data_IF_963877785355
#
_entry.id   IF_963877785355
#
_cell.length_a   1.000
_cell.length_b   1.000
_cell.length_c   1.000
_cell.angle_alpha   90.00
_cell.angle_beta   90.00
_cell.angle_gamma   90.00
#
_symmetry.space_group_name_H-M   'P 1'
#
loop_
_entity.id
_entity.type
_entity.pdbx_description
1 polymer ?
#
# COMPACT_ATOMS: atom_id res chain seq x y z
N UNK A 1 -71.62 13.95 4.24
CA UNK A 1 -72.28 12.81 5.79
C UNK A 1 -70.81 13.03 6.43
N UNK A 2 -70.89 13.15 7.71
CA UNK A 2 -70.07 12.76 9.09
C UNK A 2 -68.86 12.85 9.42
N UNK A 3 -68.43 13.91 9.62
CA UNK A 3 -67.81 14.43 11.00
C UNK A 3 -66.72 13.72 11.64
N UNK A 4 -65.36 14.40 11.64
CA UNK A 4 -65.49 15.33 12.96
C UNK A 4 -65.03 14.82 13.98
N UNK A 5 -63.66 14.79 14.57
CA UNK A 5 -63.32 15.74 15.45
C UNK A 5 -61.80 15.26 16.07
N UNK A 6 -61.18 16.76 16.30
CA UNK A 6 -59.94 16.76 17.67
C UNK A 6 -59.90 16.65 18.61
N UNK A 7 -58.89 16.60 19.63
CA UNK A 7 -58.80 17.05 20.35
C UNK A 7 -56.81 16.27 21.36
N UNK A 8 -56.48 17.10 21.45
CA UNK A 8 -55.19 17.45 22.70
C UNK A 8 -55.63 17.73 24.22
N UNK A 9 -54.57 17.50 24.95
CA UNK A 9 -54.58 17.80 26.17
C UNK A 9 -52.87 17.49 27.13
N UNK A 10 -52.69 18.68 27.75
CA UNK A 10 -51.10 17.91 28.37
C UNK A 10 -51.27 17.63 29.61
N UNK A 11 -50.11 17.98 30.33
CA UNK A 11 -49.67 17.74 31.37
C UNK A 11 -49.74 17.08 33.06
N UNK A 12 -49.36 16.38 33.78
CA UNK A 12 -48.78 16.43 35.35
C UNK A 12 -47.91 15.59 35.77
N UNK A 13 -46.78 15.93 36.34
CA UNK A 13 -46.00 15.70 37.73
C UNK A 13 -45.64 13.76 38.21
N UNK A 14 -44.93 13.72 38.45
CA UNK A 14 -43.54 13.56 39.13
C UNK A 14 -44.12 11.93 40.64
N UNK A 15 -43.73 11.20 41.25
CA UNK A 15 -42.09 10.01 41.07
C UNK A 15 -42.68 9.37 41.38
N UNK A 16 -41.38 8.02 41.07
CA UNK A 16 -41.47 6.80 41.88
C UNK A 16 -40.24 6.42 42.59
N UNK A 17 -39.58 5.42 43.27
CA UNK A 17 -38.81 6.13 44.69
C UNK A 17 -38.20 4.86 43.89
N UNK A 18 -36.65 4.38 44.50
CA UNK A 18 -35.41 3.24 44.57
C UNK A 18 -36.25 2.59 45.69
N UNK A 19 -35.98 1.40 45.86
CA UNK A 19 -35.74 0.83 47.18
C UNK A 19 -34.87 -0.58 47.13
N UNK A 20 -33.71 -0.13 48.34
CA UNK A 20 -33.30 -1.28 48.62
C UNK A 20 -33.60 -1.62 49.89
N UNK A 21 -33.26 -2.97 50.37
CA UNK A 21 -33.31 -3.63 51.54
C UNK A 21 -32.61 -5.34 51.64
N UNK A 22 -32.14 -5.52 52.87
CA UNK A 22 -31.02 -6.34 52.92
C UNK A 22 -30.79 -7.23 53.35
N UNK A 23 -30.31 -8.25 54.39
CA UNK A 23 -28.90 -8.78 54.44
C UNK A 23 -28.95 -10.31 55.07
N UNK A 24 -27.53 -11.85 54.87
CA UNK A 24 -28.10 -12.49 55.92
C UNK A 24 -26.30 -12.83 55.83
N UNK A 25 -26.17 -13.23 56.74
CA UNK A 25 -25.13 -13.44 57.41
C UNK A 25 -23.86 -14.85 57.05
N UNK A 26 -22.71 -14.46 57.54
CA UNK A 26 -21.47 -15.65 57.68
C UNK A 26 -21.84 -16.75 58.54
N UNK A 27 -20.93 -18.12 58.29
CA UNK A 27 -20.50 -19.21 58.58
C UNK A 27 -19.27 -19.43 58.05
N UNK A 28 -18.19 -20.27 58.79
CA UNK A 28 -16.98 -20.16 58.71
C UNK A 28 -16.64 -21.50 57.83
N UNK A 29 -15.32 -21.27 57.21
CA UNK A 29 -13.90 -22.52 57.26
C UNK A 29 -13.98 -24.15 57.04
N UNK A 30 -13.75 -24.51 56.34
CA UNK A 30 -11.77 -25.31 56.10
C UNK A 30 -11.17 -25.38 54.78
N UNK A 31 -9.87 -25.48 54.80
CA UNK A 31 -9.26 -25.51 53.99
C UNK A 31 -8.71 -27.43 54.10
N UNK A 32 -7.79 -27.62 53.10
CA UNK A 32 -6.41 -27.22 52.48
C UNK A 32 -5.96 -27.79 50.89
N UNK A 33 -4.70 -27.28 51.27
CA UNK A 33 -3.53 -27.99 50.09
C UNK A 33 -3.01 -27.80 48.44
N UNK A 34 -2.40 -26.73 48.49
CA UNK A 34 -1.45 -26.31 47.17
C UNK A 34 -0.20 -27.42 47.43
N UNK A 35 0.84 -27.46 47.01
CA UNK A 35 2.15 -27.41 46.50
C UNK A 35 2.87 -26.74 45.53
N UNK A 36 3.24 -25.46 45.60
CA UNK A 36 4.68 -25.57 45.35
C UNK A 36 5.39 -26.34 44.15
N UNK A 37 6.19 -25.55 43.44
CA UNK A 37 7.41 -24.58 43.34
C UNK A 37 8.22 -24.62 41.96
N UNK A 38 8.57 -23.25 41.15
CA UNK A 38 9.87 -22.56 41.91
C UNK A 38 10.00 -21.67 40.75
N UNK A 39 10.43 -20.28 40.93
CA UNK A 39 11.19 -19.04 40.20
C UNK A 39 12.10 -18.67 41.15
N UNK A 40 13.49 -18.90 40.15
CA UNK A 40 14.67 -18.34 40.38
C UNK A 40 14.80 -16.89 40.51
N UNK A 41 15.12 -16.27 41.42
CA UNK A 41 15.32 -14.22 40.74
C UNK A 41 17.46 -14.56 40.79
N UNK A 42 17.40 -13.77 40.34
CA UNK A 42 18.39 -12.27 40.20
C UNK A 42 18.14 -11.45 39.74
N UNK A 43 18.97 -10.45 40.26
CA UNK A 43 18.44 -8.96 40.12
C UNK A 43 19.95 -8.35 39.69
N UNK A 44 19.24 -6.97 38.93
CA UNK A 44 19.74 -6.11 39.25
C UNK A 44 19.60 -4.82 39.58
N UNK A 45 19.48 -3.76 40.00
CA UNK A 45 19.16 -2.36 40.05
C UNK A 45 19.31 -1.61 38.88
N UNK A 46 19.15 -0.03 38.59
CA UNK A 46 19.45 0.62 38.82
C UNK A 46 19.29 2.13 37.89
N UNK A 47 17.88 2.67 38.19
CA UNK A 47 17.17 4.09 39.12
C UNK A 47 18.16 5.24 37.95
N UNK A 48 18.15 5.60 36.71
CA UNK A 48 17.12 7.42 36.67
C UNK A 48 16.55 7.97 35.57
N UNK A 49 15.99 8.99 35.68
CA UNK A 49 15.50 10.03 34.95
C UNK A 49 16.84 11.14 35.06
N UNK A 50 16.95 11.64 33.83
CA UNK A 50 16.51 13.05 33.05
C UNK A 50 17.10 13.15 32.10
N UNK A 51 16.18 13.83 31.01
CA UNK A 51 16.21 14.75 29.94
C UNK A 51 17.55 16.31 30.35
N UNK A 52 18.08 16.67 29.83
CA UNK A 52 18.42 18.23 29.43
C UNK A 52 18.12 19.30 28.41
N UNK A 53 17.81 20.09 28.36
CA UNK A 53 17.66 20.86 27.83
C UNK A 53 18.98 22.18 28.43
N UNK A 54 19.45 22.63 26.94
CA UNK A 54 20.14 23.75 27.28
C UNK A 54 20.74 23.50 25.63
N UNK A 55 20.66 25.21 25.58
CA UNK A 55 21.15 26.19 24.06
C UNK A 55 22.70 26.05 24.61
N UNK A 56 23.37 26.42 23.41
CA UNK A 56 24.79 26.87 23.04
C UNK A 56 25.41 26.71 21.48
N UNK A 57 25.53 27.87 21.41
CA UNK A 57 25.64 28.49 19.47
C UNK A 57 27.92 28.52 19.60
N UNK A 58 27.92 27.68 18.52
CA UNK A 58 29.05 27.77 18.21
C UNK A 58 29.33 27.38 16.96
N UNK A 59 30.07 28.38 15.98
CA UNK A 59 29.89 27.81 13.83
C UNK A 59 31.00 26.84 13.64
N UNK A 60 30.77 26.78 12.66
CA UNK A 60 31.13 25.90 11.62
C UNK A 60 33.27 25.96 11.47
N UNK A 61 33.58 25.08 10.42
CA UNK A 61 33.13 25.12 8.66
C UNK A 61 33.28 24.11 7.94
N UNK A 62 33.03 24.66 7.08
CA UNK A 62 33.77 23.83 5.54
C UNK A 62 32.43 23.56 4.86
N UNK A 63 32.14 24.52 3.53
CA UNK A 63 31.23 23.92 2.26
C UNK A 63 31.95 23.06 1.97
N UNK A 64 30.69 21.88 1.19
CA UNK A 64 30.85 21.11 -0.20
C UNK A 64 30.12 21.87 -0.86
N UNK A 65 30.15 21.96 -2.47
CA UNK A 65 29.05 22.98 -3.05
C UNK A 65 28.34 21.30 -3.22
N UNK A 66 26.74 21.23 -3.12
CA UNK A 66 25.35 20.73 -3.77
C UNK A 66 25.59 21.12 -5.10
N UNK A 67 26.40 20.92 -6.08
CA UNK A 67 25.82 20.36 -7.20
C UNK A 67 24.36 19.83 -7.51
N UNK A 68 23.57 21.10 -7.51
CA UNK A 68 22.13 21.02 -8.08
C UNK A 68 22.25 21.03 -9.43
N UNK A 69 22.05 19.73 -10.17
CA UNK A 69 22.32 19.65 -11.83
C UNK A 69 20.65 19.13 -11.70
N UNK A 70 19.34 19.69 -11.73
CA UNK A 70 18.47 19.47 -12.09
C UNK A 70 18.33 18.57 -13.29
N UNK A 71 18.63 17.13 -13.33
CA UNK A 71 18.18 15.91 -14.58
C UNK A 71 16.73 16.09 -14.57
N UNK A 72 16.08 16.60 -15.48
CA UNK A 72 14.78 16.95 -15.75
C UNK A 72 14.59 15.19 -16.04
N UNK A 73 12.89 14.92 -15.87
CA UNK A 73 12.06 13.57 -15.66
C UNK A 73 12.18 13.42 -17.11
N UNK A 74 12.28 14.39 -18.41
CA UNK A 74 12.64 14.43 -19.87
C UNK A 74 13.69 13.54 -20.50
N UNK A 75 14.96 13.85 -19.60
CA UNK A 75 16.18 13.67 -19.86
C UNK A 75 16.39 11.77 -19.65
N UNK A 76 15.91 11.39 -18.75
CA UNK A 76 15.76 10.36 -17.88
C UNK A 76 14.39 9.21 -19.29
N UNK A 77 13.41 9.95 -19.42
CA UNK A 77 12.28 9.74 -20.74
C UNK A 77 13.40 9.19 -22.02
N UNK A 78 14.26 10.33 -22.46
CA UNK A 78 15.35 10.19 -23.49
C UNK A 78 16.26 8.82 -23.46
N UNK A 79 16.89 8.63 -22.29
CA UNK A 79 17.63 7.80 -21.95
C UNK A 79 17.13 6.19 -22.09
N UNK A 80 15.81 6.35 -21.63
CA UNK A 80 15.47 4.95 -21.94
C UNK A 80 14.94 4.55 -22.95
N UNK A 81 14.48 5.41 -23.83
CA UNK A 81 13.88 4.86 -25.42
C UNK A 81 15.38 4.63 -26.30
N UNK A 82 16.57 5.41 -26.13
CA UNK A 82 17.95 5.26 -26.94
C UNK A 82 18.04 3.45 -26.29
N UNK A 83 17.92 3.45 -25.02
CA UNK A 83 18.56 1.89 -24.71
C UNK A 83 17.81 0.84 -24.88
N UNK A 84 16.35 0.69 -25.22
CA UNK A 84 15.58 0.18 -26.24
C UNK A 84 16.31 -0.71 -27.22
N UNK A 85 17.19 0.10 -28.25
CA UNK A 85 17.52 -0.29 -29.30
C UNK A 85 18.44 -1.46 -28.96
N UNK A 86 19.40 -1.52 -27.94
CA UNK A 86 20.93 -2.40 -27.72
C UNK A 86 20.60 -3.56 -27.23
N UNK A 87 20.00 -4.21 -27.99
CA UNK A 87 19.87 -6.29 -27.15
C UNK A 87 19.63 -6.76 -28.28
N UNK A 88 20.63 -7.35 -28.74
CA UNK A 88 20.89 -8.38 -29.51
C UNK A 88 21.15 -10.11 -28.63
N UNK A 89 19.48 -10.21 -28.47
CA UNK A 89 19.25 -11.57 -27.93
C UNK A 89 18.39 -12.35 -28.90
N UNK A 90 18.87 -12.87 -29.58
CA UNK A 90 17.88 -14.09 -30.43
C UNK A 90 17.12 -14.80 -29.59
N UNK A 91 15.67 -15.04 -29.74
CA UNK A 91 14.86 -15.92 -28.75
C UNK A 91 13.81 -14.98 -28.42
N UNK A 92 13.17 -13.99 -28.42
CA UNK A 92 11.86 -13.27 -28.06
C UNK A 92 11.02 -12.97 -28.90
N UNK A 93 9.89 -13.04 -29.09
CA UNK A 93 8.56 -12.64 -29.51
C UNK A 93 8.68 -11.73 -30.28
N UNK A 94 9.00 -11.90 -31.40
CA UNK A 94 9.27 -10.38 -32.92
C UNK A 94 7.90 -9.56 -33.02
N UNK A 95 7.18 -9.41 -32.63
CA UNK A 95 5.74 -8.94 -32.41
C UNK A 95 5.91 -7.77 -31.78
N UNK A 96 6.53 -7.56 -30.53
CA UNK A 96 6.77 -6.45 -29.67
C UNK A 96 7.76 -5.26 -30.03
N UNK A 97 8.97 -5.76 -31.72
CA UNK A 97 9.70 -4.89 -31.94
C UNK A 97 9.49 -4.51 -32.85
N UNK A 98 7.98 -4.85 -33.37
CA UNK A 98 7.10 -4.41 -35.14
C UNK A 98 6.21 -2.71 -34.40
N UNK A 99 5.94 -2.48 -32.96
CA UNK A 99 5.23 -1.46 -33.17
C UNK A 99 3.57 -1.90 -33.69
N UNK A 100 3.66 -3.18 -32.97
CA UNK A 100 2.52 -4.08 -33.38
C UNK A 100 2.06 -4.09 -31.60
N UNK A 101 0.39 -3.06 -31.49
CA UNK A 101 -0.03 -3.00 -29.93
C UNK A 101 0.04 -4.36 -29.46
N UNK A 102 0.35 -5.20 -28.46
CA UNK A 102 0.10 -6.56 -28.06
C UNK A 102 -1.21 -6.41 -27.68
N UNK A 103 -2.28 -7.73 -27.64
CA UNK A 103 -2.91 -7.37 -27.00
C UNK A 103 -3.45 -7.63 -26.05
N UNK A 104 -2.82 -7.77 -25.26
CA UNK A 104 -2.39 -7.71 -23.55
C UNK A 104 -1.35 -6.58 -22.90
N UNK A 105 -1.24 -5.56 -23.51
CA UNK A 105 -0.66 -4.51 -23.13
C UNK A 105 -0.95 -3.51 -23.92
N UNK A 106 -0.92 -1.82 -23.69
CA UNK A 106 -1.24 -0.67 -24.40
C UNK A 106 -0.17 0.60 -24.06
N UNK A 107 -0.19 1.32 -24.41
CA UNK A 107 0.43 2.70 -24.10
C UNK A 107 -0.98 3.64 -23.53
N UNK A 108 -0.88 3.88 -22.95
CA UNK A 108 -2.15 5.17 -22.37
C UNK A 108 -1.49 6.83 -22.09
N UNK A 109 -1.25 7.59 -22.94
CA UNK A 109 -0.99 8.65 -22.56
C UNK A 109 0.40 8.95 -21.67
N UNK A 110 1.81 7.75 -22.17
CA UNK A 110 3.11 7.54 -21.75
C UNK A 110 3.32 6.65 -20.50
N UNK A 111 1.87 6.25 -20.44
CA UNK A 111 1.71 4.74 -19.10
C UNK A 111 2.09 3.49 -19.85
N UNK A 112 2.36 2.82 -19.87
CA UNK A 112 2.48 1.13 -20.56
C UNK A 112 1.99 0.61 -19.03
N UNK A 113 0.40 -0.24 -19.81
CA UNK A 113 -0.31 -0.62 -19.30
C UNK A 113 -1.34 -2.20 -19.81
N UNK A 114 -1.42 -3.10 -18.56
CA UNK A 114 -2.44 -3.89 -19.83
C UNK A 114 -3.81 -3.07 -20.00
N UNK A 115 -3.97 -3.83 -21.22
CA UNK A 115 -5.68 -3.80 -21.91
C UNK A 115 -6.38 -3.97 -20.82
N UNK A 116 -6.30 -4.82 -19.53
CA UNK A 116 -7.54 -4.96 -18.21
C UNK A 116 -7.57 -3.35 -18.07
N UNK A 117 -7.10 -2.46 -18.10
CA UNK A 117 -6.94 -0.73 -17.71
C UNK A 117 -7.90 -0.62 -18.85
N UNK A 118 -8.71 0.30 -18.24
CA UNK A 118 -10.06 1.26 -19.16
C UNK A 118 -8.84 2.36 -19.22
N UNK A 119 -9.15 2.53 -20.40
CA UNK A 119 -8.26 4.42 -21.29
C UNK A 119 -9.01 5.14 -19.95
N UNK A 120 -10.01 5.17 -20.55
CA UNK A 120 -10.89 6.55 -19.98
C UNK A 120 -11.02 6.37 -18.79
N UNK A 121 -10.88 5.42 -17.67
CA UNK A 121 -10.87 5.47 -16.35
C UNK A 121 -9.32 6.01 -16.00
N UNK A 122 -8.43 5.93 -16.67
CA UNK A 122 -7.16 6.12 -16.24
C UNK A 122 -6.59 7.55 -16.59
N UNK A 123 -7.48 8.02 -17.48
CA UNK A 123 -7.47 9.51 -18.32
C UNK A 123 -8.38 10.67 -17.33
N UNK A 124 -9.45 9.84 -16.31
CA UNK A 124 -9.79 10.45 -15.57
C UNK A 124 -9.78 10.55 -14.53
N UNK A 125 -8.42 9.30 -14.08
CA UNK A 125 -7.77 9.24 -12.76
C UNK A 125 -6.91 10.33 -12.92
N UNK A 126 -6.41 10.92 -13.86
CA UNK A 126 -5.04 11.53 -14.57
C UNK A 126 -6.02 13.57 -14.02
N UNK A 127 -7.35 13.53 -14.80
CA UNK A 127 -8.06 14.91 -14.36
C UNK A 127 -8.63 15.05 -13.37
N UNK A 128 -8.39 14.19 -12.00
CA UNK A 128 -8.84 14.51 -10.77
C UNK A 128 -8.62 15.33 -10.43
N UNK A 129 -8.84 16.02 -9.03
CA UNK A 129 -8.92 17.28 -8.54
C UNK A 129 -8.88 17.03 -7.21
N UNK A 130 -7.69 16.87 -6.65
CA UNK A 130 -7.31 16.26 -5.15
C UNK A 130 -7.96 17.32 -4.31
N UNK A 131 -8.66 16.89 -3.03
CA UNK A 131 -9.07 17.55 -2.61
C UNK A 131 -7.99 17.83 -0.85
N UNK A 132 -8.52 18.67 0.25
CA UNK A 132 -7.55 18.95 1.33
C UNK A 132 -7.41 18.11 2.52
N UNK A 133 -8.67 17.33 1.86
CA UNK A 133 -8.46 15.68 3.54
C UNK A 133 -7.96 14.16 2.38
N UNK A 134 -7.89 14.70 1.28
CA UNK A 134 -7.31 13.78 0.31
C UNK A 134 -5.54 12.81 0.60
N UNK A 135 -5.77 11.73 0.62
CA UNK A 135 -4.51 10.80 1.44
C UNK A 135 -4.51 10.13 0.15
N UNK A 136 -3.14 10.21 -0.71
CA UNK A 136 -2.96 9.20 -1.78
C UNK A 136 -1.71 7.88 -0.85
N UNK A 137 -2.44 6.52 -1.33
CA UNK A 137 -0.76 6.03 -1.02
C UNK A 137 -0.31 5.48 -2.40
N UNK A 138 0.86 5.85 -3.11
CA UNK A 138 1.29 5.77 -4.02
C UNK A 138 2.35 5.05 -4.13
N UNK A 139 2.84 4.12 -5.19
CA UNK A 139 4.12 3.11 -5.24
C UNK A 139 4.14 2.61 -6.43
N UNK A 140 5.41 2.00 -6.97
CA UNK A 140 5.50 1.01 -7.73
C UNK A 140 4.79 -0.11 -7.56
N UNK A 141 4.22 -1.00 -8.60
CA UNK A 141 2.92 -2.33 -7.84
C UNK A 141 4.65 -3.37 -7.47
N UNK A 142 3.76 -3.92 -6.25
CA UNK A 142 4.12 -4.73 -5.69
C UNK A 142 5.16 -3.91 -4.62
N UNK A 143 5.61 -3.07 -4.33
CA UNK A 143 6.25 -1.96 -3.25
C UNK A 143 5.73 -2.19 -1.74
N UNK A 144 4.38 -2.94 -1.72
CA UNK A 144 3.81 -3.01 -0.13
C UNK A 144 2.72 -1.99 -0.16
N UNK A 145 2.00 -1.54 -1.17
CA UNK A 145 0.34 -0.81 -1.62
C UNK A 145 -0.36 -1.32 -0.37
N UNK A 146 -0.94 -2.28 -0.38
CA UNK A 146 -1.85 -2.91 0.53
C UNK A 146 -1.69 -3.00 2.13
N UNK A 147 -0.86 -3.19 2.16
CA UNK A 147 0.10 -3.00 3.50
C UNK A 147 0.18 -1.66 4.22
N UNK A 148 0.35 -0.62 3.49
CA UNK A 148 0.03 0.72 3.43
C UNK A 148 -1.60 1.23 3.36
N UNK A 149 -2.10 1.22 2.51
CA UNK A 149 -3.60 0.98 2.71
C UNK A 149 -4.11 0.88 4.27
N UNK A 150 -3.60 -0.57 4.43
CA UNK A 150 -4.63 -1.59 5.49
C UNK A 150 -3.85 -0.30 6.71
N UNK A 151 -2.30 -0.11 6.48
CA UNK A 151 -1.93 0.91 8.25
C UNK A 151 -2.73 2.08 8.27
N UNK A 152 -2.88 3.22 7.10
CA UNK A 152 -3.86 4.10 6.84
C UNK A 152 -4.87 3.79 7.23
N UNK A 153 -5.63 3.28 6.55
CA UNK A 153 -7.31 2.75 6.71
C UNK A 153 -7.18 2.73 8.20
N UNK A 154 -6.44 1.61 9.35
CA UNK A 154 -6.65 1.35 10.84
C UNK A 154 -6.41 2.53 11.08
N UNK A 155 -5.71 3.29 10.98
CA UNK A 155 -5.10 4.08 11.64
C UNK A 155 -6.60 5.18 11.78
N UNK A 156 -6.84 6.01 10.35
CA UNK A 156 -8.26 6.39 10.21
C UNK A 156 -9.63 5.82 10.67
N UNK A 157 -9.54 4.44 11.10
CA UNK A 157 -10.58 3.96 11.14
C UNK A 157 -11.15 2.65 12.23
N UNK A 158 -9.70 3.40 13.27
CA UNK A 158 -9.37 3.06 14.74
C UNK A 158 -9.07 1.19 15.00
N UNK A 159 -8.22 0.82 14.23
CA UNK A 159 -8.11 -0.67 13.73
C UNK A 159 -9.35 -1.56 13.37
N UNK A 160 -10.30 -0.75 12.55
CA UNK A 160 -11.43 -1.56 11.86
C UNK A 160 -11.22 -1.56 10.25
N UNK A 161 -10.70 -2.43 9.99
CA UNK A 161 -11.02 -3.05 8.35
C UNK A 161 -12.17 -3.89 7.83
N UNK A 162 -12.01 -3.26 6.37
CA UNK A 162 -13.64 -3.80 5.62
C UNK A 162 -13.30 -5.41 5.82
N UNK A 163 -14.39 -6.11 5.75
CA UNK A 163 -14.45 -7.83 6.35
C UNK A 163 -14.07 -8.24 4.52
N UNK A 164 -13.83 -7.80 3.70
CA UNK A 164 -13.59 -8.41 2.42
C UNK A 164 -12.82 -7.52 1.24
N UNK A 165 -11.75 -8.09 0.10
CA UNK A 165 -11.56 -6.79 -0.60
C UNK A 165 -12.01 -5.83 -1.66
N UNK A 166 -13.25 -6.26 -1.41
CA UNK A 166 -14.30 -5.56 -2.13
C UNK A 166 -14.57 -4.01 -1.62
N UNK A 167 -15.11 -4.42 -0.29
CA UNK A 167 -15.49 -3.14 0.46
C UNK A 167 -14.06 -2.60 0.93
N UNK A 168 -13.09 -3.30 1.24
CA UNK A 168 -11.77 -2.55 1.32
C UNK A 168 -11.41 -1.68 -0.13
N UNK A 169 -11.88 -1.81 -1.57
CA UNK A 169 -11.51 -1.36 -2.62
C UNK A 169 -12.58 -0.15 -2.58
N UNK A 170 -14.11 -0.22 -2.08
CA UNK A 170 -14.41 0.72 -1.95
C UNK A 170 -14.68 1.46 -1.10
N UNK A 171 -13.82 1.46 0.32
CA UNK A 171 -13.65 2.75 1.18
C UNK A 171 -12.05 3.15 1.02
N UNK A 172 -10.79 2.30 -0.11
CA UNK A 172 -9.44 3.02 -0.58
C UNK A 172 -9.31 2.51 -1.95
N UNK A 173 -10.13 3.22 -2.68
CA UNK A 173 -10.59 3.16 -4.49
C UNK A 173 -8.66 3.64 -4.74
N UNK A 174 -8.56 2.06 -6.05
CA UNK A 174 -7.91 2.58 -6.86
C UNK A 174 -8.08 3.20 -7.74
N UNK A 175 -7.35 4.48 -7.73
CA UNK A 175 -7.74 5.05 -9.23
C UNK A 175 -7.44 5.01 -10.36
N UNK A 176 -6.28 4.58 -10.53
CA UNK A 176 -5.61 3.93 -12.14
C UNK A 176 -6.92 2.88 -12.28
N UNK A 177 -7.67 2.28 -11.86
CA UNK A 177 -8.80 1.32 -12.11
C UNK A 177 -10.20 1.90 -11.82
N UNK A 178 -10.36 3.19 -11.00
CA UNK A 178 -12.04 3.26 -11.54
C UNK A 178 -12.10 4.64 -11.79
N UNK A 179 -11.12 5.23 -11.98
CA UNK A 179 -11.00 6.45 -12.33
C UNK A 179 -11.67 7.30 -11.20
N UNK A 180 -11.88 8.85 -11.48
CA UNK A 180 -12.14 9.76 -10.55
C UNK A 180 -13.56 8.77 -9.72
N UNK A 181 -14.44 8.23 -10.14
CA UNK A 181 -15.56 8.03 -9.83
C UNK A 181 -15.49 6.94 -8.08
N UNK A 182 -13.87 6.74 -7.78
CA UNK A 182 -13.74 5.61 -7.26
C UNK A 182 -13.41 6.80 -5.78
N UNK A 183 -12.66 8.01 -5.72
CA UNK A 183 -12.55 8.91 -5.24
C UNK A 183 -13.86 9.77 -4.89
N UNK A 184 -14.33 9.65 -5.64
CA UNK A 184 -15.52 10.65 -5.71
C UNK A 184 -16.93 9.86 -4.79
N UNK A 185 -16.66 8.48 -4.95
CA UNK A 185 -17.79 7.97 -3.93
C UNK A 185 -16.95 7.12 -2.37
N UNK A 186 -15.95 7.36 -2.17
CA UNK A 186 -15.54 6.86 -1.37
C UNK A 186 -15.74 7.75 0.05
N UNK A 187 -15.65 6.73 0.79
CA UNK A 187 -16.26 7.25 2.02
C UNK A 187 -14.98 7.90 2.92
N UNK A 188 -15.07 9.17 3.83
CA UNK A 188 -14.29 9.67 4.11
C UNK A 188 -14.54 9.71 5.99
N UNK A 189 -12.90 9.86 6.39
CA UNK A 189 -11.82 9.87 5.84
C UNK A 189 -11.04 8.17 5.31
N UNK A 190 -10.33 8.63 4.11
CA UNK A 190 -10.30 7.79 3.67
C UNK A 190 -8.89 7.97 2.69
N UNK A 191 -8.58 6.59 1.78
CA UNK A 191 -6.94 6.53 1.38
C UNK A 191 -7.15 6.47 -0.23
N UNK A 192 -6.62 7.34 -1.01
CA UNK A 192 -7.12 6.17 -2.30
C UNK A 192 -5.15 5.40 -3.11
N UNK A 193 -5.47 4.85 -3.45
CA UNK A 193 -4.56 4.37 -3.53
C UNK A 193 -4.20 4.80 -5.83
N UNK A 194 -3.12 4.79 -5.60
CA UNK A 194 -2.22 4.62 -7.42
C UNK A 194 -0.92 4.24 -7.36
N UNK A 195 -0.69 3.97 -8.83
CA UNK A 195 0.45 2.88 -9.30
C UNK A 195 1.07 3.95 -10.04
N UNK A 196 0.43 5.67 -9.98
CA UNK A 196 1.00 6.48 -10.92
C UNK A 196 2.23 6.67 -10.65
N UNK A 197 3.44 7.27 -12.03
CA UNK A 197 4.55 7.89 -11.30
C UNK A 197 4.30 9.53 -11.26
N UNK A 198 4.78 10.13 -10.17
CA UNK A 198 4.86 11.55 -9.63
C UNK A 198 4.49 12.35 -10.98
N UNK A 199 5.11 12.59 -12.35
CA UNK A 199 4.36 13.52 -13.29
C UNK A 199 3.13 12.84 -13.59
N UNK A 200 2.34 12.15 -13.50
CA UNK A 200 1.23 11.65 -13.53
C UNK A 200 0.24 11.43 -12.59
N UNK A 201 0.25 11.51 -11.35
CA UNK A 201 -0.73 11.71 -10.10
C UNK A 201 -1.42 12.85 -10.10
N UNK A 202 -2.01 12.74 -10.18
CA UNK A 202 -3.20 14.14 -9.73
C UNK A 202 -2.68 15.18 -8.22
N UNK A 203 -1.96 15.98 -8.79
CA UNK A 203 -1.09 16.66 -7.48
C UNK A 203 -2.57 18.03 -7.23
N UNK A 204 -1.79 18.19 -5.81
CA UNK A 204 -2.67 19.46 -4.80
C UNK A 204 -1.54 19.68 -3.67
N UNK A 205 -1.09 20.99 -3.16
CA UNK A 205 -0.36 21.09 -2.29
C UNK A 205 -1.38 20.44 -0.87
N UNK A 206 -2.38 20.76 -1.12
CA UNK A 206 -3.67 20.81 0.14
C UNK A 206 -3.61 19.30 0.47
N UNK A 207 -3.63 17.83 -0.60
CA UNK A 207 -3.56 16.24 -0.25
C UNK A 207 -1.96 15.93 0.19
N UNK A 208 -2.14 15.23 0.77
CA UNK A 208 -1.28 14.03 1.64
C UNK A 208 -1.13 13.12 0.82
N UNK A 209 0.44 12.75 0.18
CA UNK A 209 0.57 11.56 -0.66
C UNK A 209 1.95 10.81 0.21
N UNK A 210 1.70 9.19 0.57
CA UNK A 210 2.54 8.18 1.05
C UNK A 210 2.96 7.86 -0.26
N UNK A 211 4.33 7.91 -0.30
CA UNK A 211 4.60 6.64 -1.11
C UNK A 211 5.69 5.56 -0.79
N UNK A 212 5.82 4.69 -0.75
CA UNK A 212 6.08 3.29 -0.53
C UNK A 212 7.31 3.10 -1.53
N UNK A 213 8.68 2.42 -1.51
CA UNK A 213 9.23 1.48 -2.45
C UNK A 213 9.75 0.45 -1.93
N UNK A 214 10.64 -0.42 -2.39
CA UNK A 214 11.00 -1.59 -1.98
C UNK A 214 12.47 -1.96 -2.89
N UNK A 215 13.48 -2.42 -2.58
CA UNK A 215 14.20 -3.16 -3.30
C UNK A 215 13.66 -3.60 -4.54
N UNK A 216 14.76 -3.41 -5.52
CA UNK A 216 14.34 -3.55 -6.96
C UNK A 216 13.95 -5.28 -6.88
N UNK A 217 14.95 -5.78 -6.52
CA UNK A 217 14.98 -7.57 -6.60
C UNK A 217 13.94 -8.33 -5.71
N UNK A 218 13.72 -7.83 -4.71
CA UNK A 218 12.01 -8.23 -3.92
C UNK A 218 11.06 -7.57 -4.90
N UNK A 219 10.97 -6.69 -5.42
CA UNK A 219 9.72 -6.01 -5.87
C UNK A 219 9.83 -6.49 -7.35
N UNK A 220 10.66 -7.16 -8.22
CA UNK A 220 10.99 -8.38 -9.23
C UNK A 220 10.11 -9.28 -9.37
N UNK A 221 10.46 -9.89 -7.93
CA UNK A 221 9.84 -11.34 -7.33
C UNK A 221 8.70 -11.45 -6.94
N UNK A 222 8.30 -10.28 -5.92
CA UNK A 222 7.05 -10.02 -6.18
C UNK A 222 6.12 -9.55 -6.97
N UNK A 223 6.74 -9.25 -7.97
CA UNK A 223 5.97 -8.71 -9.27
C UNK A 223 5.70 -10.12 -10.33
N UNK A 224 6.53 -10.82 -10.51
CA UNK A 224 6.71 -12.23 -10.89
C UNK A 224 5.55 -12.71 -10.70
N UNK A 225 5.14 -13.45 -9.12
CA UNK A 225 4.58 -13.70 -8.49
C UNK A 225 2.80 -13.38 -8.92
N UNK A 226 2.76 -11.56 -8.72
CA UNK A 226 1.33 -11.51 -8.83
C UNK A 226 0.92 -11.34 -10.54
N UNK A 227 1.77 -11.29 -11.38
CA UNK A 227 1.28 -11.35 -12.71
C UNK A 227 0.68 -13.24 -12.95
N UNK A 228 1.67 -14.05 -12.03
CA UNK A 228 0.93 -15.38 -12.08
C UNK A 228 -0.18 -15.38 -11.52
N UNK A 229 -0.65 -14.70 -10.76
CA UNK A 229 -2.10 -14.80 -10.21
C UNK A 229 -3.32 -13.81 -10.64
N UNK A 230 -2.76 -13.57 -12.20
CA UNK A 230 -3.74 -12.74 -12.56
C UNK A 230 -4.00 -13.31 -14.11
N UNK A 231 -5.87 -13.41 -14.25
CA UNK A 231 -6.29 -14.10 -15.16
C UNK A 231 -5.60 -14.03 -16.58
N UNK A 232 -5.35 -12.40 -16.60
CA UNK A 232 -4.26 -12.07 -17.65
C UNK A 232 -3.32 -13.06 -18.25
N UNK A 233 -2.68 -13.65 -17.32
CA UNK A 233 -1.11 -14.34 -17.62
C UNK A 233 -1.24 -15.22 -19.03
N UNK A 234 -0.10 -14.64 -19.46
CA UNK A 234 0.59 -15.85 -20.62
C UNK A 234 1.22 -16.88 -19.93
N UNK A 235 1.45 -18.12 -20.60
CA UNK A 235 2.50 -19.05 -20.80
C UNK A 235 3.80 -18.76 -20.55
N UNK A 236 4.36 -18.11 -21.09
CA UNK A 236 5.89 -17.35 -21.33
C UNK A 236 5.44 -16.84 -19.57
N UNK A 237 4.85 -15.95 -19.06
CA UNK A 237 4.68 -15.53 -17.97
C UNK A 237 5.20 -16.47 -16.71
N UNK A 238 5.17 -17.73 -16.92
CA UNK A 238 5.95 -18.71 -15.99
C UNK A 238 7.66 -18.97 -15.87
N UNK A 239 7.87 -18.02 -16.97
CA UNK A 239 9.48 -18.66 -17.14
C UNK A 239 10.12 -16.86 -16.29
N UNK A 240 10.38 -17.13 -14.95
CA UNK A 240 11.23 -15.88 -14.45
C UNK A 240 12.32 -15.39 -15.07
N UNK A 241 12.62 -15.94 -16.05
CA UNK A 241 13.99 -15.47 -16.77
C UNK A 241 13.39 -14.48 -17.47
N UNK A 242 12.21 -14.81 -18.61
CA UNK A 242 11.92 -13.68 -19.71
C UNK A 242 10.82 -12.70 -18.76
N UNK A 243 10.44 -12.95 -17.41
CA UNK A 243 9.60 -12.25 -16.98
C UNK A 243 10.64 -10.70 -16.60
N UNK A 244 11.50 -11.00 -16.10
CA UNK A 244 13.35 -10.49 -15.39
C UNK A 244 13.65 -9.54 -16.58
N UNK A 245 13.68 -10.14 -17.94
CA UNK A 245 13.64 -9.39 -19.10
C UNK A 245 12.53 -7.82 -19.52
N UNK A 246 11.66 -8.22 -19.10
CA UNK A 246 10.93 -7.57 -19.08
C UNK A 246 10.31 -6.47 -18.46
N UNK A 247 10.76 -6.97 -16.90
CA UNK A 247 10.70 -5.82 -15.64
C UNK A 247 12.30 -5.13 -15.93
N UNK A 248 13.07 -5.21 -16.56
CA UNK A 248 14.44 -4.39 -16.68
C UNK A 248 13.98 -3.74 -17.93
N UNK A 249 12.97 -3.92 -18.93
CA UNK A 249 13.17 -3.14 -20.30
C UNK A 249 11.91 -2.51 -19.73
N UNK A 250 10.88 -2.14 -18.84
CA UNK A 250 10.00 -1.70 -18.50
C UNK A 250 8.85 -2.03 -18.81
N UNK A 251 8.97 -3.39 -19.49
CA UNK A 251 7.85 -4.44 -20.17
C UNK A 251 6.41 -4.71 -19.53
N UNK A 252 6.26 -3.99 -18.43
CA UNK A 252 4.94 -4.51 -17.49
C UNK A 252 4.44 -3.25 -16.64
N UNK A 253 3.53 -3.83 -16.63
CA UNK A 253 2.57 -2.43 -15.66
C UNK A 253 3.35 -1.15 -15.24
N UNK A 254 2.59 0.35 -15.58
CA UNK A 254 3.02 0.94 -15.02
C UNK A 254 4.99 1.47 -15.35
N UNK A 255 5.56 0.16 -16.07
CA UNK A 255 6.74 0.49 -16.99
C UNK A 255 7.89 0.33 -16.52
N UNK A 256 9.11 1.38 -16.57
CA UNK A 256 9.76 0.93 -15.92
C UNK A 256 9.76 1.36 -14.45
N UNK A 257 10.41 0.69 -13.67
CA UNK A 257 10.32 0.59 -12.40
C UNK A 257 11.19 1.76 -11.55
N UNK A 258 12.53 2.30 -12.37
CA UNK A 258 13.34 3.38 -12.13
C UNK A 258 12.69 4.58 -12.65
N UNK A 259 11.86 4.63 -13.92
CA UNK A 259 11.73 6.01 -13.70
C UNK A 259 10.59 6.10 -12.94
N UNK A 260 9.90 5.55 -12.60
CA UNK A 260 8.46 5.64 -11.59
C UNK A 260 9.25 5.86 -9.83
N UNK A 261 10.26 5.47 -9.62
CA UNK A 261 10.62 5.58 -8.14
C UNK A 261 11.59 6.57 -8.40
N UNK A 262 12.15 7.31 -9.04
CA UNK A 262 13.19 8.33 -9.50
C UNK A 262 12.17 9.93 -9.62
N UNK A 263 11.27 9.95 -10.46
CA UNK A 263 10.37 10.46 -10.54
C UNK A 263 9.32 11.12 -8.77
N UNK A 264 9.47 9.80 -7.90
CA UNK A 264 8.92 10.24 -6.44
C UNK A 264 10.00 10.47 -5.50
N UNK A 265 11.13 9.92 -5.98
CA UNK A 265 12.28 10.26 -5.23
C UNK A 265 12.42 11.99 -5.35
N UNK A 266 12.30 12.49 -6.06
CA UNK A 266 12.69 14.02 -6.41
C UNK A 266 11.66 14.69 -5.52
N UNK A 267 10.71 14.50 -5.08
CA UNK A 267 9.95 14.75 -4.28
C UNK A 267 10.01 14.45 -3.03
N UNK A 268 10.82 13.68 -2.58
CA UNK A 268 10.92 12.85 -1.11
C UNK A 268 10.65 13.93 -0.14
N UNK A 269 10.99 14.87 -0.08
CA UNK A 269 11.70 15.94 0.84
C UNK A 269 10.13 17.13 0.98
N UNK A 270 9.27 17.07 0.08
CA UNK A 270 7.98 17.73 -0.19
C UNK A 270 7.34 17.50 1.42
N UNK A 271 6.47 18.91 1.83
CA UNK A 271 5.95 19.01 2.88
C UNK A 271 4.73 18.16 3.21
N UNK A 272 4.29 17.89 1.94
CA UNK A 272 2.69 16.50 2.10
C UNK A 272 3.09 15.37 1.26
N UNK A 273 4.58 15.33 1.41
CA UNK A 273 4.99 13.76 0.56
C UNK A 273 5.82 12.79 1.91
N UNK A 274 5.30 11.75 1.98
CA UNK A 274 5.79 11.16 3.04
C UNK A 274 6.28 9.41 2.40
N UNK A 275 7.53 9.68 1.99
CA UNK A 275 8.46 8.46 1.26
C UNK A 275 9.09 7.76 2.70
N UNK A 276 8.85 6.51 2.17
CA UNK A 276 9.03 4.84 3.05
C UNK A 276 9.32 4.03 2.41
N UNK A 277 10.17 3.15 3.21
CA UNK A 277 11.11 1.98 2.03
C UNK A 277 10.17 0.67 3.01
N UNK A 278 9.67 -0.37 2.29
CA UNK A 278 8.97 -1.46 2.87
C UNK A 278 10.06 -1.64 3.98
N UNK A 279 11.46 -2.03 3.57
CA UNK A 279 12.34 -2.92 4.82
C UNK A 279 11.89 -1.89 6.04
N UNK A 280 12.34 -0.30 5.70
CA UNK A 280 11.87 0.30 7.32
C UNK A 280 10.69 -0.50 7.82
N UNK A 281 9.45 -0.40 7.20
CA UNK A 281 8.41 -0.29 7.97
C UNK A 281 8.51 -1.70 8.30
N UNK A 282 9.17 -3.43 7.60
CA UNK A 282 9.54 -4.25 8.18
C UNK A 282 10.34 -4.32 9.52
N UNK A 283 11.53 -3.03 9.38
CA UNK A 283 12.32 -3.48 10.45
C UNK A 283 11.84 -3.27 12.02
N UNK A 284 11.00 -2.21 11.61
CA UNK A 284 10.33 -1.76 13.11
C UNK A 284 8.85 -0.75 12.65
N UNK A 285 7.97 -2.36 12.63
CA UNK A 285 6.57 -1.66 12.23
C UNK A 285 5.90 -0.76 12.70
N UNK A 286 6.37 -1.07 14.45
CA UNK A 286 5.45 0.02 15.15
C UNK A 286 6.03 1.39 15.12
N UNK A 287 7.02 1.83 14.81
CA UNK A 287 7.43 3.29 14.69
C UNK A 287 7.30 3.73 13.10
N UNK A 288 7.24 2.92 12.23
CA UNK A 288 6.05 3.15 10.62
C UNK A 288 5.13 3.41 11.13
N UNK A 289 4.35 2.87 11.76
CA UNK A 289 2.89 3.18 11.94
C UNK A 289 2.44 5.00 12.73
N UNK A 290 3.49 5.10 13.92
CA UNK A 290 3.46 5.86 14.62
C UNK A 290 3.63 7.50 13.52
N UNK A 291 5.41 7.13 12.79
CA UNK A 291 4.93 8.19 11.73
C UNK A 291 4.56 8.41 10.22
N UNK A 292 3.75 7.28 10.29
CA UNK A 292 2.58 7.48 9.14
C UNK A 292 1.50 8.24 9.69
N UNK A 293 0.79 7.63 11.37
CA UNK A 293 -0.05 8.49 11.90
C UNK A 293 0.19 10.11 12.36
N UNK A 294 1.70 10.07 12.30
CA UNK A 294 1.97 11.93 12.78
C UNK A 294 1.43 12.54 11.44
N UNK A 295 2.18 11.81 10.51
CA UNK A 295 2.05 12.91 8.61
C UNK A 295 1.01 13.22 8.84
N UNK A 296 -0.29 11.80 8.83
CA UNK A 296 -1.61 11.85 8.60
C UNK A 296 -2.48 12.97 9.49
N UNK A 297 -1.80 13.50 10.64
CA UNK A 297 -2.05 14.47 11.53
C UNK A 297 -1.55 14.10 13.34
N UNK A 298 -0.85 15.25 13.41
CA UNK A 298 -0.63 15.28 14.85
C UNK A 298 -2.00 14.32 16.36
N UNK A 299 -2.88 14.37 15.69
CA UNK A 299 -3.91 14.08 16.88
C UNK A 299 -4.44 12.26 16.48
N UNK A 300 -3.88 11.82 15.71
CA UNK A 300 -3.96 10.39 15.48
C UNK A 300 -2.48 9.90 15.76
N UNK A 301 -1.82 10.81 15.77
CA UNK A 301 0.12 9.93 16.64
C UNK A 301 -0.05 9.80 17.77
N UNK A 302 -0.57 11.42 17.84
CA UNK A 302 -0.83 11.29 19.74
C UNK A 302 -1.84 9.81 20.28
N UNK A 303 -3.28 10.10 19.65
CA UNK A 303 -3.74 8.69 20.01
C UNK A 303 -3.50 7.44 20.36
N UNK A 304 -2.32 7.05 19.19
CA UNK A 304 -2.02 5.71 19.41
C UNK A 304 -0.56 5.69 20.21
N UNK A 305 -0.21 6.99 20.74
CA UNK A 305 1.05 7.10 21.66
C UNK A 305 0.19 6.68 23.21
N UNK A 306 -0.88 7.24 22.92
CA UNK A 306 -1.70 7.43 24.64
C UNK A 306 -2.49 5.99 24.82
N UNK A 307 -3.24 5.62 23.74
CA UNK A 307 -4.03 4.18 23.61
C UNK A 307 -3.08 2.79 23.07
N UNK A 308 -2.08 2.66 23.46
CA UNK A 308 -1.00 1.25 23.62
C UNK A 308 -2.04 -0.14 22.94
N UNK A 309 -3.33 -0.03 23.40
CA UNK A 309 -3.86 -1.23 23.24
C UNK A 309 -4.03 -1.19 21.50
N UNK A 310 -5.05 -0.05 20.93
CA UNK A 310 -5.26 -0.05 19.83
C UNK A 310 -4.03 0.07 18.96
N UNK A 311 -2.38 0.83 19.54
CA UNK A 311 -1.57 0.33 18.37
C UNK A 311 -1.20 -0.73 18.30
N UNK A 312 -1.21 -1.95 19.16
CA UNK A 312 -1.55 -3.24 19.21
C UNK A 312 -2.49 -3.64 18.66
N UNK A 313 -3.50 -3.42 18.32
CA UNK A 313 -4.58 -4.11 17.35
C UNK A 313 -4.31 -3.50 16.03
N UNK A 314 -3.44 -2.50 16.11
CA UNK A 314 -3.34 -2.27 14.68
C UNK A 314 -2.19 -3.12 13.88
N UNK A 315 -1.64 -3.42 14.64
CA UNK A 315 -0.05 -4.05 14.26
C UNK A 315 -0.70 -5.80 14.09
N UNK A 316 -1.63 -6.45 15.02
CA UNK A 316 -2.17 -7.60 14.56
C UNK A 316 -3.09 -7.55 13.66
N UNK A 317 -3.71 -6.22 13.01
CA UNK A 317 -4.37 -6.66 11.82
C UNK A 317 -3.94 -6.37 10.48
N UNK A 318 -2.57 -5.75 10.67
CA UNK A 318 -1.76 -5.44 9.65
C UNK A 318 -0.58 -6.70 9.57
N UNK A 319 -0.42 -7.74 10.08
CA UNK A 319 0.40 -8.99 10.14
C UNK A 319 -0.19 -9.60 8.66
N UNK A 320 0.85 -10.30 8.09
CA UNK A 320 0.61 -10.67 6.96
C UNK A 320 -0.24 -11.71 6.70
N UNK A 321 -0.31 -12.68 7.97
CA UNK A 321 -1.76 -14.05 8.16
C UNK A 321 -2.62 -13.27 8.38
N UNK A 322 -3.32 -11.98 8.82
CA UNK A 322 -4.65 -11.14 9.06
C UNK A 322 -5.17 -10.91 7.63
N UNK A 323 -3.81 -10.08 7.33
CA UNK A 323 -4.50 -9.06 5.78
C UNK A 323 -4.66 -10.23 4.77
N UNK A 324 -3.86 -11.81 4.54
CA UNK A 324 -4.14 -12.84 3.57
C UNK A 324 -5.78 -13.33 3.84
N UNK A 325 -6.97 -13.11 5.38
CA UNK A 325 -7.76 -13.41 5.11
C UNK A 325 -9.12 -12.21 4.51
N UNK A 326 -8.81 -10.96 4.17
CA UNK A 326 -9.37 -10.06 3.18
C UNK A 326 -9.07 -10.13 1.83
N UNK A 327 -7.35 -10.86 1.68
CA UNK A 327 -6.93 -9.79 0.08
C UNK A 327 -6.62 -11.17 -0.69
N UNK A 328 -6.66 -12.54 0.39
CA UNK A 328 -6.52 -13.93 -0.67
C UNK A 328 -7.43 -14.95 -1.05
N UNK A 329 -9.04 -13.95 -1.28
CA UNK A 329 -10.00 -14.30 -1.49
C UNK A 329 -10.01 -14.96 -2.72
N UNK A 330 -10.57 -15.97 -3.41
CA UNK A 330 -10.45 -16.52 -4.78
C UNK A 330 -11.25 -15.84 -5.42
N UNK A 331 -10.38 -16.03 -6.92
CA UNK A 331 -10.66 -14.42 -8.10
C UNK A 331 -12.38 -15.09 -8.47
N UNK A 332 -13.08 -15.68 -8.62
CA UNK A 332 -14.74 -16.06 -8.25
C UNK A 332 -15.39 -15.75 -7.29
N UNK A 333 -14.83 -15.39 -6.24
CA UNK A 333 -15.77 -15.40 -4.67
C UNK A 333 -15.01 -13.48 -5.40
N UNK A 334 -14.46 -12.92 -5.49
CA UNK A 334 -14.06 -11.39 -5.95
C UNK A 334 -15.02 -10.80 -6.82
N UNK A 335 -15.23 -11.39 -7.99
CA UNK A 335 -16.53 -11.58 -9.06
C UNK A 335 -17.25 -11.34 -8.96
N UNK A 336 -17.73 -12.46 -7.88
CA UNK A 336 -19.41 -12.72 -7.68
C UNK A 336 -20.08 -11.65 -6.83
N UNK A 337 -18.96 -10.86 -5.67
CA UNK A 337 -19.18 -10.23 -4.89
C UNK A 337 -19.31 -8.80 -5.41
N UNK A 338 -18.41 -8.69 -6.68
CA UNK A 338 -18.37 -7.32 -7.18
C UNK A 338 -19.63 -7.24 -7.91
N UNK A 339 -19.87 -8.17 -8.66
CA UNK A 339 -21.51 -8.15 -9.36
C UNK A 339 -22.62 -8.31 -8.47
N UNK A 340 -22.59 -8.99 -7.25
CA UNK A 340 -23.54 -8.88 -6.25
C UNK A 340 -23.43 -7.63 -5.35
N UNK A 341 -22.84 -6.69 -5.96
CA UNK A 341 -22.68 -5.38 -5.01
C UNK A 341 -24.14 -4.30 -5.31
N UNK A 342 -24.67 -4.05 -4.42
CA UNK A 342 -26.25 -3.33 -4.31
C UNK A 342 -25.62 -1.67 -5.23
N UNK A 343 -26.82 -1.29 -6.08
CA UNK A 343 -26.90 0.21 -7.19
C UNK A 343 -25.93 0.96 -6.20
N UNK A 344 -25.95 1.14 -5.14
CA UNK A 344 -25.69 2.56 -4.35
C UNK A 344 -24.07 2.02 -4.30
N UNK A 345 -23.38 1.21 -4.25
CA UNK A 345 -22.41 0.66 -3.82
C UNK A 345 -21.12 0.76 -5.34
N UNK A 346 -22.22 0.23 -6.82
CA UNK A 346 -21.89 0.13 -7.98
C UNK A 346 -21.31 1.28 -8.65
N UNK A 347 -20.31 0.76 -9.25
CA UNK A 347 -19.31 1.93 -9.61
C UNK A 347 -19.52 1.86 -11.43
N UNK A 348 -19.73 2.64 -12.44
CA UNK A 348 -19.41 2.44 -13.99
C UNK A 348 -18.48 2.30 -14.26
N UNK A 349 -17.34 3.02 -13.65
CA UNK A 349 -16.13 3.02 -14.04
C UNK A 349 -15.88 1.59 -14.03
N UNK A 350 -16.62 0.31 -13.34
CA UNK A 350 -16.33 -1.13 -13.18
C UNK A 350 -17.54 -2.07 -14.00
N UNK A 351 -18.46 -1.23 -15.05
CA UNK A 351 -19.47 -2.02 -15.21
C UNK A 351 -18.67 -3.22 -16.66
N UNK A 352 -17.88 -2.25 -17.15
CA UNK A 352 -17.03 -3.18 -18.41
C UNK A 352 -16.17 -4.38 -17.83
N UNK A 353 -15.93 -4.80 -16.45
CA UNK A 353 -15.36 -5.80 -16.33
C UNK A 353 -16.28 -6.63 -15.95
N UNK A 354 -17.12 -6.45 -16.47
CA UNK A 354 -18.14 -7.48 -16.57
C UNK A 354 -17.98 -8.59 -17.76
N UNK A 355 -17.23 -9.12 -18.05
CA UNK A 355 -16.47 -10.03 -18.61
C UNK A 355 -17.17 -11.56 -18.67
N UNK A 356 -17.67 -12.37 -19.52
CA UNK A 356 -17.61 -13.59 -19.01
C UNK A 356 -16.86 -14.55 -17.94
N UNK A 357 -17.34 -15.23 -16.78
CA UNK A 357 -16.76 -15.86 -16.14
C UNK A 357 -16.31 -17.02 -17.13
N UNK A 358 -16.58 -17.64 -18.04
CA UNK A 358 -16.41 -18.85 -18.74
C UNK A 358 -14.77 -18.70 -19.64
N UNK A 359 -14.05 -17.51 -19.29
CA UNK A 359 -12.90 -17.41 -19.99
C UNK A 359 -12.03 -17.14 -19.13
N UNK A 360 -12.15 -17.62 -17.66
CA UNK A 360 -11.26 -17.68 -16.42
C UNK A 360 -11.46 -19.09 -15.98
N UNK A 361 -11.75 -20.00 -16.80
CA UNK A 361 -11.52 -21.27 -16.42
C UNK A 361 -10.06 -21.69 -16.51
N UNK A 362 -9.65 -21.27 -14.95
CA UNK A 362 -7.92 -21.78 -15.07
C UNK A 362 -8.35 -22.74 -14.15
N UNK A 363 -7.52 -23.95 -14.71
CA UNK A 363 -7.10 -24.97 -13.56
C UNK A 363 -5.85 -24.91 -12.71
N UNK A 364 -5.03 -23.70 -13.00
CA UNK A 364 -3.54 -23.44 -13.09
C UNK A 364 -3.36 -23.46 -11.31
N UNK A 365 -2.28 -23.86 -10.91
CA UNK A 365 -1.81 -23.84 -9.56
C UNK A 365 -2.05 -21.88 -8.94
N UNK A 366 -3.02 -21.83 -8.25
CA UNK A 366 -3.20 -20.04 -7.72
C UNK A 366 -2.49 -19.77 -6.70
N UNK A 367 -1.60 -18.65 -7.66
CA UNK A 367 -0.58 -17.83 -6.47
C UNK A 367 -1.41 -16.94 -5.70
N UNK A 368 -1.19 -16.60 -4.78
CA UNK A 368 -1.90 -15.50 -2.92
C UNK A 368 -1.25 -14.45 -3.68
N UNK A 369 -1.95 -13.13 -3.43
CA UNK A 369 -1.41 -12.01 -3.70
C UNK A 369 -0.87 -11.76 -2.25
N UNK A 370 -1.27 -11.76 -1.53
CA UNK A 370 -0.41 -11.79 0.33
C UNK A 370 0.22 -12.49 0.04
N UNK A 371 1.55 -12.91 -0.21
CA UNK A 371 2.87 -14.26 -0.35
C UNK A 371 3.11 -13.93 0.85
N UNK A 372 4.31 -13.91 0.80
CA UNK A 372 5.57 -14.16 1.88
C UNK A 372 5.52 -12.58 2.76
N UNK A 373 5.51 -11.30 1.85
CA UNK A 373 5.68 -9.97 3.17
C UNK A 373 6.89 -10.23 3.79
N UNK A 374 8.10 -10.78 3.39
CA UNK A 374 9.41 -10.48 3.53
C UNK A 374 10.28 -9.75 2.84
N UNK A 375 11.27 -9.56 3.90
CA UNK A 375 12.79 -9.22 2.82
C UNK A 375 13.60 -9.82 2.38
N UNK A 376 14.30 -9.91 1.34
CA UNK A 376 15.41 -11.00 0.97
C UNK A 376 14.81 -12.10 0.44
N UNK A 377 13.70 -12.48 -0.06
CA UNK A 377 13.27 -13.64 -0.97
C UNK A 377 13.83 -13.62 -2.18
N UNK A 378 14.23 -12.44 -2.99
CA UNK A 378 14.89 -12.80 -4.39
C UNK A 378 16.11 -13.44 -4.17
N UNK A 379 16.80 -13.48 -2.94
CA UNK A 379 17.69 -14.60 -2.55
C UNK A 379 17.76 -16.11 -2.77
N UNK A 380 16.71 -16.92 -3.25
CA UNK A 380 15.59 -17.53 -3.39
C UNK A 380 15.35 -17.99 -5.13
N UNK A 381 15.27 -16.93 -5.41
CA UNK A 381 14.66 -17.09 -6.93
C UNK A 381 15.85 -16.63 -8.16
N UNK A 382 16.95 -15.39 -7.73
CA UNK A 382 17.75 -15.35 -8.74
C UNK A 382 19.12 -15.94 -8.63
N UNK A 383 19.39 -16.74 -9.89
CA UNK A 383 20.44 -16.87 -10.18
C UNK A 383 21.96 -15.88 -9.88
N UNK A 384 22.56 -16.33 -9.84
CA UNK A 384 24.24 -15.19 -10.13
C UNK A 384 24.36 -14.46 -11.04
N UNK A 385 24.42 -15.17 -12.51
CA UNK A 385 24.25 -14.01 -13.38
C UNK A 385 22.94 -13.23 -13.24
N UNK A 386 21.83 -14.06 -13.32
CA UNK A 386 20.86 -12.84 -13.05
C UNK A 386 20.43 -11.74 -12.42
N UNK A 387 21.13 -12.06 -11.18
CA UNK A 387 21.70 -11.12 -10.20
C UNK A 387 22.80 -9.89 -10.64
N UNK A 388 23.53 -10.54 -11.46
CA UNK A 388 24.28 -9.36 -11.73
C UNK A 388 23.96 -8.48 -12.91
N UNK A 389 23.09 -9.15 -13.94
CA UNK A 389 22.71 -8.21 -14.60
C UNK A 389 21.70 -7.40 -14.03
N UNK A 390 20.75 -7.67 -13.27
CA UNK A 390 20.23 -7.13 -12.49
C UNK A 390 20.59 -5.81 -11.94
N UNK A 391 21.79 -5.96 -11.35
CA UNK A 391 22.97 -5.16 -10.58
C UNK A 391 23.41 -4.05 -11.68
N UNK A 392 23.95 -4.43 -12.69
CA UNK A 392 24.54 -3.30 -14.06
C UNK A 392 23.17 -2.81 -14.35
N UNK A 393 22.23 -3.32 -14.95
CA UNK A 393 20.91 -2.29 -15.07
C UNK A 393 20.42 -1.60 -13.98
N UNK A 394 20.74 -1.51 -12.55
CA UNK A 394 20.25 -0.75 -11.45
C UNK A 394 21.42 0.41 -11.28
N UNK A 395 22.97 0.39 -11.62
CA UNK A 395 23.77 0.79 -11.75
C UNK A 395 23.89 1.70 -12.67
N UNK A 396 23.55 1.14 -14.12
CA UNK A 396 23.07 2.38 -15.12
C UNK A 396 22.28 3.15 -15.30
N UNK A 397 20.78 2.95 -14.52
CA UNK A 397 19.50 3.70 -14.45
C UNK A 397 19.43 4.62 -13.60
N UNK A 398 20.45 4.07 -12.15
CA UNK A 398 20.84 4.94 -11.20
C UNK A 398 21.84 5.55 -11.33
N UNK A 399 22.88 5.73 -11.76
CA UNK A 399 24.20 6.74 -11.85
C UNK A 399 24.79 8.08 -11.77
N UNK A 400 23.26 8.74 -12.01
CA UNK A 400 23.25 9.97 -11.30
C UNK A 400 22.58 10.48 -10.25
N UNK A 401 21.96 9.21 -9.44
CA UNK A 401 21.26 9.40 -8.07
C UNK A 401 21.73 8.63 -7.22
N UNK A 402 21.71 9.26 -5.94
CA UNK A 402 22.06 8.56 -4.37
C UNK A 402 20.69 7.76 -4.19
N UNK A 403 20.02 7.41 -5.44
CA UNK A 403 18.44 6.24 -4.59
C UNK A 403 18.45 5.34 -4.24
N UNK A 404 19.96 4.48 -4.36
CA UNK A 404 20.27 3.39 -3.88
C UNK A 404 20.81 3.16 -2.77
N UNK A 405 21.05 4.58 -1.96
CA UNK A 405 21.21 4.35 -0.68
C UNK A 405 20.43 4.44 0.53
N UNK A 406 18.90 4.26 0.08
CA UNK A 406 17.64 3.64 0.36
C UNK A 406 17.81 2.63 0.76
N UNK A 407 18.55 1.75 0.77
CA UNK A 407 19.01 -0.10 0.87
C UNK A 407 19.96 -0.18 1.66
N UNK A 408 21.32 1.13 1.82
CA UNK A 408 22.44 0.98 2.45
C UNK A 408 22.80 -0.46 3.30
N UNK A 409 21.85 -0.31 3.99
CA UNK A 409 21.91 -1.38 5.34
C UNK A 409 21.13 -2.59 5.01
N UNK A 410 20.76 -3.03 3.77
CA UNK A 410 20.58 -4.33 3.21
C UNK A 410 21.55 -4.63 2.49
N UNK A 411 22.11 -6.36 2.48
CA UNK A 411 22.96 -6.45 1.48
C UNK A 411 22.42 -6.88 0.52
N UNK A 412 22.36 -6.04 -0.47
CA UNK A 412 21.68 -5.97 -1.75
C UNK A 412 23.14 -6.54 -2.69
N UNK A 413 23.01 -7.03 -3.93
CA UNK A 413 23.72 -7.88 -4.92
C UNK A 413 24.85 -6.93 -5.41
#
# INVERSE_FOLDING_TARGET
MRRLHFCTAELADSPIKIKCSPPCELLSETTPKKPKLLLSKRDSEAEWTRWPRSLGAVAGPNDVPLLKQKTSTESFRRDCSEMSTAAKSEGVDDQDKLGVTSPFYKEVDGIYISSFFKEDNLRSAFAYKPRPDDVFVASYPKCGTTWMQCIVHCILNDAVLPDNSIDFMLASPFIDFTGAEGPDRMSRPGAIKTHLPFDKVPHSPQAKYIYVTRNPYDCCVSYYHHILSTPLNRPEDRDFERFLERFMRGRVNWGDYFYHLLSWYDHRHDPNVLFVTFEELKRDTSSGILKVADFLGKHYGCKLRQDEALLRRILEVVEVREMRKIFNDDMLGMMSRFWSLPPEKALRSLEVCKAPLDAVQDERKKEEFIRKGVVGDYKLHFTTDQASRMNDWITTKTKNSDVMLLWKDIDLP
#
